data_IF_207614129476
#
_entry.id   IF_207614129476
#
_cell.length_a   1.000
_cell.length_b   1.000
_cell.length_c   1.000
_cell.angle_alpha   90.00
_cell.angle_beta   90.00
_cell.angle_gamma   90.00
#
_symmetry.space_group_name_H-M   'P 1'
#
loop_
_entity.id
_entity.type
_entity.pdbx_description
1 polymer ?
#
# COMPACT_ATOMS: atom_id res chain seq x y z
N UNK A 1 -38.19 -12.39 -3.70
CA UNK A 1 -37.37 -12.17 -2.35
C UNK A 1 -36.28 -13.38 -2.30
N UNK A 2 -36.57 -14.27 -2.31
CA UNK A 2 -35.44 -15.25 -2.88
C UNK A 2 -34.42 -15.23 -3.57
N UNK A 3 -34.91 -14.71 -4.99
CA UNK A 3 -34.08 -14.42 -6.02
C UNK A 3 -33.24 -13.14 -5.76
N UNK A 4 -33.24 -12.23 -5.33
CA UNK A 4 -32.85 -11.27 -4.95
C UNK A 4 -31.34 -11.19 -4.39
N UNK A 5 -31.70 -12.19 -3.02
CA UNK A 5 -30.67 -12.65 -2.05
C UNK A 5 -29.71 -13.61 -2.54
N UNK A 6 -30.73 -14.95 -3.63
CA UNK A 6 -29.20 -15.45 -4.51
C UNK A 6 -28.57 -14.69 -5.58
N UNK A 7 -28.95 -13.59 -6.04
CA UNK A 7 -28.69 -12.95 -6.94
C UNK A 7 -27.68 -11.89 -6.07
N UNK A 8 -27.76 -11.29 -4.62
CA UNK A 8 -27.03 -10.82 -4.21
C UNK A 8 -25.71 -11.25 -3.86
N UNK A 9 -25.95 -12.43 -3.31
CA UNK A 9 -25.26 -13.54 -3.28
C UNK A 9 -23.92 -14.28 -3.87
N UNK A 10 -24.61 -14.16 -5.25
CA UNK A 10 -23.68 -14.25 -6.52
C UNK A 10 -22.41 -12.76 -6.54
N UNK A 11 -21.55 -13.62 -6.54
CA UNK A 11 -20.41 -12.54 -7.16
C UNK A 11 -19.71 -11.40 -5.76
N UNK A 12 -19.25 -11.55 -4.78
CA UNK A 12 -17.76 -11.26 -4.27
C UNK A 12 -16.79 -11.93 -4.64
N UNK A 13 -16.61 -11.80 -6.29
CA UNK A 13 -15.18 -12.19 -6.64
C UNK A 13 -14.20 -11.27 -6.40
N UNK A 14 -14.33 -10.19 -6.04
CA UNK A 14 -13.00 -9.16 -5.88
C UNK A 14 -12.49 -9.98 -3.80
N UNK A 15 -13.42 -10.49 -3.41
CA UNK A 15 -13.10 -10.92 -2.13
C UNK A 15 -11.97 -11.98 -2.26
N UNK A 16 -12.44 -12.97 -2.92
CA UNK A 16 -11.57 -14.35 -3.79
C UNK A 16 -10.62 -13.63 -4.47
N UNK A 17 -10.57 -13.13 -4.81
CA UNK A 17 -9.21 -11.89 -5.89
C UNK A 17 -8.30 -11.54 -5.19
N UNK A 18 -8.67 -10.82 -3.70
CA UNK A 18 -8.08 -10.17 -2.97
C UNK A 18 -7.09 -10.75 -1.89
N UNK A 19 -7.97 -11.88 -1.41
CA UNK A 19 -7.24 -13.41 -0.83
C UNK A 19 -6.42 -13.87 -1.95
N UNK A 20 -6.44 -14.35 -2.85
CA UNK A 20 -5.77 -14.95 -3.96
C UNK A 20 -4.57 -14.20 -4.22
N UNK A 21 -4.75 -12.97 -4.23
CA UNK A 21 -3.48 -11.45 -4.79
C UNK A 21 -2.47 -12.32 -3.27
N UNK A 22 -3.21 -11.70 -1.77
CA UNK A 22 -2.53 -11.28 -0.61
C UNK A 22 -1.62 -12.62 -0.70
N UNK A 23 -2.56 -14.47 -0.23
CA UNK A 23 -1.46 -15.49 0.09
C UNK A 23 -1.12 -16.12 -1.09
N UNK A 24 -1.18 -15.57 -2.20
CA UNK A 24 -0.99 -15.84 -3.60
C UNK A 24 0.60 -15.64 -3.68
N UNK A 25 0.41 -14.13 -4.19
CA UNK A 25 1.99 -13.01 -3.98
C UNK A 25 2.12 -12.66 -2.75
N UNK A 26 1.57 -11.37 -2.53
CA UNK A 26 2.14 -10.35 -1.76
C UNK A 26 2.44 -11.09 -0.30
N UNK A 27 2.32 -11.90 0.36
CA UNK A 27 2.53 -12.04 1.80
C UNK A 27 3.86 -13.13 1.19
N UNK A 28 4.53 -13.05 0.25
CA UNK A 28 5.40 -14.11 -0.11
C UNK A 28 6.51 -13.29 -0.47
N UNK A 29 6.54 -12.27 -1.06
CA UNK A 29 7.40 -10.93 -1.78
C UNK A 29 7.35 -9.85 -0.91
N UNK A 30 6.31 -9.56 -0.14
CA UNK A 30 6.47 -8.36 0.18
C UNK A 30 7.55 -8.32 1.79
N UNK A 31 7.37 -9.39 2.44
CA UNK A 31 8.73 -9.50 3.46
C UNK A 31 9.89 -9.55 2.83
N UNK A 32 10.10 -10.12 1.53
CA UNK A 32 11.65 -10.35 0.78
C UNK A 32 12.12 -9.04 0.25
N UNK A 33 10.99 -7.87 0.36
CA UNK A 33 11.29 -6.64 -0.44
C UNK A 33 12.77 -5.50 0.23
N UNK A 34 12.67 -5.75 1.35
CA UNK A 34 13.73 -5.26 1.75
C UNK A 34 14.96 -5.40 1.60
N UNK A 35 15.20 -6.40 1.70
CA UNK A 35 16.53 -7.75 1.27
C UNK A 35 17.23 -7.25 -0.30
N UNK A 36 16.02 -7.39 -0.80
CA UNK A 36 15.99 -7.11 -2.42
C UNK A 36 16.55 -5.24 -2.50
N UNK A 37 15.98 -4.55 -2.12
CA UNK A 37 16.24 -3.35 -2.28
C UNK A 37 17.80 -3.00 -1.47
N UNK A 38 18.12 -3.88 -0.52
CA UNK A 38 19.38 -3.71 0.08
C UNK A 38 20.59 -3.81 -0.92
N UNK A 39 20.26 -5.33 -1.55
CA UNK A 39 21.28 -5.49 -2.06
C UNK A 39 21.73 -4.28 -3.73
N UNK A 40 20.58 -3.72 -4.37
CA UNK A 40 20.33 -3.13 -4.97
C UNK A 40 20.87 -1.64 -4.89
N UNK A 41 20.49 -1.24 -3.59
CA UNK A 41 20.96 0.10 -2.86
C UNK A 41 22.53 0.22 -2.74
N UNK A 42 23.07 -1.25 -2.25
CA UNK A 42 24.51 -1.20 -2.21
C UNK A 42 25.63 -1.15 -3.12
N UNK A 43 24.95 -1.49 -4.45
CA UNK A 43 25.41 -1.60 -5.84
C UNK A 43 25.01 0.32 -6.53
N UNK A 44 24.26 0.67 -5.86
CA UNK A 44 23.42 2.12 -6.35
C UNK A 44 23.04 2.96 -5.61
N UNK A 45 24.24 3.43 -4.49
CA UNK A 45 24.07 4.25 -3.29
C UNK A 45 22.87 5.34 -3.49
N UNK A 46 23.04 6.26 -4.61
CA UNK A 46 22.48 7.46 -4.59
C UNK A 46 21.20 7.46 -5.41
N UNK A 47 20.60 5.67 -5.81
CA UNK A 47 19.48 5.85 -6.28
C UNK A 47 18.60 5.57 -4.99
N UNK A 48 18.53 4.93 -4.28
CA UNK A 48 17.85 4.79 -3.46
C UNK A 48 18.27 5.09 -1.85
N UNK A 49 18.17 6.33 -1.34
CA UNK A 49 19.02 6.95 -0.10
C UNK A 49 18.37 6.77 0.95
N UNK A 50 17.10 6.37 0.77
CA UNK A 50 16.08 6.39 2.32
C UNK A 50 15.60 4.69 2.23
N UNK A 51 16.20 4.19 3.50
CA UNK A 51 15.57 2.97 3.81
C UNK A 51 14.02 2.58 4.49
N UNK A 52 13.51 3.70 4.79
CA UNK A 52 12.27 4.50 5.06
C UNK A 52 11.40 3.79 3.90
N UNK A 53 11.55 4.65 3.02
CA UNK A 53 10.68 4.88 1.70
C UNK A 53 10.50 3.65 1.28
N UNK A 54 11.62 2.68 1.31
CA UNK A 54 11.57 1.32 0.60
C UNK A 54 9.65 0.63 0.89
N UNK A 55 9.21 0.88 -0.58
CA UNK A 55 7.40 0.28 -0.83
C UNK A 55 7.42 0.04 -1.90
N UNK A 56 6.59 -1.45 -2.29
CA UNK A 56 6.22 -1.69 -3.54
C UNK A 56 4.69 -0.83 -3.54
N UNK A 57 4.77 0.29 -4.84
CA UNK A 57 3.42 0.83 -4.96
C UNK A 57 2.76 0.34 -5.75
N UNK A 58 1.87 -0.30 -5.35
CA UNK A 58 0.52 -0.46 -5.84
C UNK A 58 -0.35 -0.21 -6.61
N UNK A 59 -0.25 -0.19 -7.87
CA UNK A 59 -1.53 0.62 -8.65
C UNK A 59 -2.55 -0.05 -8.79
N UNK A 60 -4.06 0.26 -8.51
CA UNK A 60 -4.87 0.06 -8.37
C UNK A 60 -6.19 0.94 -9.33
N UNK A 61 -6.32 0.83 -10.73
CA UNK A 61 -6.76 1.92 -11.58
C UNK A 61 -8.11 0.73 -11.65
N UNK A 62 -9.32 1.87 -11.04
CA UNK A 62 -10.55 1.62 -10.79
C UNK A 62 -11.46 1.07 -11.95
N UNK A 63 -10.96 1.34 -13.40
CA UNK A 63 -11.13 1.20 -14.31
C UNK A 63 -11.16 -0.45 -14.95
N UNK A 64 -9.92 -0.84 -14.14
CA UNK A 64 -9.74 -2.01 -14.08
C UNK A 64 -8.56 -2.23 -15.74
N UNK A 65 -8.28 -0.91 -16.55
CA UNK A 65 -8.04 -0.95 -17.85
C UNK A 65 -6.49 -1.05 -17.30
N UNK A 66 -5.61 -2.36 -17.80
CA UNK A 66 -4.29 -2.05 -17.19
C UNK A 66 -3.18 -2.38 -18.65
N UNK A 67 -2.66 -1.35 -19.07
CA UNK A 67 -1.32 -1.74 -19.89
C UNK A 67 -0.50 -2.79 -19.51
N UNK A 68 -0.18 -3.51 -20.38
CA UNK A 68 1.34 -4.45 -19.91
C UNK A 68 2.76 -3.45 -19.51
N UNK A 69 2.48 -2.29 -20.36
CA UNK A 69 4.00 -1.30 -20.50
C UNK A 69 3.14 -0.17 -19.59
N UNK A 70 4.01 0.35 -18.64
CA UNK A 70 4.11 1.40 -18.11
C UNK A 70 4.59 2.89 -18.71
N UNK A 71 5.82 2.68 -19.55
CA UNK A 71 6.35 3.30 -20.23
C UNK A 71 5.58 3.87 -21.37
N UNK A 72 4.43 3.03 -21.93
CA UNK A 72 2.81 3.30 -22.62
C UNK A 72 2.44 4.00 -22.23
N UNK A 73 1.83 3.55 -20.79
CA UNK A 73 1.09 4.12 -19.72
C UNK A 73 1.02 5.70 -20.01
N UNK A 74 2.61 6.01 -19.60
CA UNK A 74 3.14 7.28 -18.93
C UNK A 74 4.50 7.76 -19.47
N UNK A 75 4.83 8.62 -20.46
CA UNK A 75 6.46 8.76 -20.43
C UNK A 75 7.10 9.06 -19.47
N UNK A 76 6.85 9.73 -18.37
CA UNK A 76 7.24 10.11 -17.41
C UNK A 76 7.97 8.99 -16.38
N UNK A 77 7.29 8.09 -16.57
CA UNK A 77 7.80 6.31 -15.93
C UNK A 77 8.65 5.50 -16.59
N UNK A 78 9.71 5.57 -16.17
CA UNK A 78 11.05 5.05 -17.16
C UNK A 78 11.19 3.36 -16.57
N UNK A 79 11.28 2.35 -16.96
CA UNK A 79 12.24 1.10 -16.39
C UNK A 79 13.48 1.22 -16.26
N UNK A 80 14.05 0.83 -15.01
CA UNK A 80 15.57 1.02 -14.85
C UNK A 80 15.70 -0.54 -14.92
N UNK A 81 15.27 -1.15 -13.77
CA UNK A 81 16.02 -2.78 -13.71
C UNK A 81 15.01 -3.88 -13.01
N UNK A 82 15.18 -4.78 -12.97
CA UNK A 82 14.37 -5.96 -11.99
C UNK A 82 15.63 -5.84 -10.74
N UNK A 83 14.81 -5.71 -9.97
CA UNK A 83 15.27 -6.32 -8.19
C UNK A 83 15.59 -7.92 -8.65
N UNK A 84 16.25 -8.59 -6.93
CA UNK A 84 16.81 -9.61 -7.44
C UNK A 84 15.76 -10.49 -7.10
N UNK A 85 15.76 -11.75 -7.79
CA UNK A 85 14.71 -12.63 -7.95
C UNK A 85 14.33 -13.34 -6.57
N UNK A 86 13.15 -13.39 -6.41
CA UNK A 86 12.77 -14.34 -5.34
C UNK A 86 11.86 -16.27 -5.68
N UNK A 87 12.94 -17.11 -5.55
CA UNK A 87 12.48 -18.33 -6.18
C UNK A 87 11.99 -19.05 -5.06
N UNK A 88 10.55 -19.61 -5.75
CA UNK A 88 9.97 -21.02 -4.13
C UNK A 88 9.03 -22.02 -5.03
N UNK A 89 9.79 -23.03 -4.70
CA UNK A 89 8.43 -23.93 -4.79
C UNK A 89 7.29 -24.03 -4.37
N UNK A 90 6.16 -23.51 -5.44
CA UNK A 90 4.58 -23.55 -4.66
C UNK A 90 3.38 -24.67 -5.68
N UNK A 91 2.86 -25.28 -5.22
CA UNK A 91 1.40 -25.82 -6.11
C UNK A 91 2.25 -26.55 -6.83
N UNK A 92 3.57 -27.77 -6.79
CA UNK A 92 3.94 -28.16 -7.33
C UNK A 92 5.09 -27.94 -8.26
N UNK A 93 4.85 -26.31 -8.83
CA UNK A 93 6.16 -25.64 -9.64
C UNK A 93 7.29 -25.74 -8.87
N UNK A 94 8.48 -26.64 -9.49
CA UNK A 94 9.86 -26.05 -8.82
C UNK A 94 10.31 -24.27 -9.25
N UNK A 95 11.00 -24.32 -8.34
CA UNK A 95 11.76 -23.10 -8.74
C UNK A 95 10.83 -21.80 -9.31
N UNK A 96 9.55 -21.49 -8.55
CA UNK A 96 8.36 -20.42 -9.59
C UNK A 96 9.25 -18.93 -8.72
N UNK A 97 9.79 -17.76 -9.89
CA UNK A 97 10.16 -16.82 -9.89
C UNK A 97 9.36 -15.75 -9.59
N UNK A 98 9.58 -15.31 -8.64
CA UNK A 98 8.85 -13.62 -8.37
C UNK A 98 9.88 -12.88 -8.19
N UNK A 99 9.35 -11.58 -9.01
CA UNK A 99 10.40 -10.35 -9.39
C UNK A 99 9.70 -8.95 -9.24
N UNK A 100 10.13 -8.20 -8.98
CA UNK A 100 9.49 -6.87 -8.69
C UNK A 100 10.77 -5.80 -10.09
N UNK A 101 10.21 -4.85 -10.53
CA UNK A 101 10.74 -3.76 -11.44
C UNK A 101 10.67 -2.75 -10.51
N UNK A 102 11.68 -1.81 -10.67
CA UNK A 102 12.24 -0.51 -10.46
C UNK A 102 12.06 0.50 -11.08
N UNK A 103 11.44 0.99 -11.00
CA UNK A 103 11.15 2.38 -12.32
C UNK A 103 11.71 3.82 -11.53
N UNK A 104 11.95 4.70 -12.34
CA UNK A 104 12.47 6.26 -12.60
C UNK A 104 11.15 6.85 -13.32
N UNK A 105 11.04 7.97 -12.22
CA UNK A 105 9.51 8.82 -12.65
C UNK A 105 9.93 10.43 -12.48
N UNK A 106 10.28 10.85 -13.78
CA UNK A 106 10.45 12.40 -13.97
C UNK A 106 9.24 13.41 -13.32
N UNK A 107 9.75 13.97 -12.33
CA UNK A 107 8.90 15.32 -11.65
C UNK A 107 9.43 16.42 -13.01
N UNK A 108 8.43 17.41 -12.26
CA UNK A 108 8.27 18.67 -13.34
C UNK A 108 9.51 19.56 -13.11
N UNK A 109 10.57 19.19 -12.66
CA UNK A 109 12.00 19.78 -12.80
C UNK A 109 12.63 18.76 -13.40
N UNK A 110 12.67 17.82 -13.87
CA UNK A 110 13.08 16.95 -14.49
C UNK A 110 13.76 15.74 -13.73
N UNK A 111 13.68 15.91 -12.16
CA UNK A 111 14.46 15.12 -11.41
C UNK A 111 13.94 13.66 -11.02
N UNK A 112 14.38 12.63 -11.27
CA UNK A 112 14.39 11.63 -10.73
C UNK A 112 13.97 10.85 -9.82
N UNK A 113 12.41 10.29 -9.53
CA UNK A 113 12.34 9.35 -8.16
C UNK A 113 12.39 8.10 -8.17
N UNK A 114 13.29 7.33 -7.99
CA UNK A 114 12.88 5.88 -7.79
C UNK A 114 12.01 5.33 -6.99
N UNK A 115 11.44 4.06 -7.61
CA UNK A 115 10.51 3.51 -6.49
C UNK A 115 9.95 2.29 -7.49
N UNK A 116 9.87 1.09 -6.41
CA UNK A 116 9.05 -0.39 -7.32
C UNK A 116 7.76 -0.03 -7.36
N UNK A 117 6.96 -0.19 -8.43
CA UNK A 117 5.72 0.31 -9.35
C UNK A 117 5.41 -0.94 -9.72
N UNK A 118 3.92 -1.92 -9.34
CA UNK A 118 3.61 -2.77 -10.10
C UNK A 118 2.20 -2.56 -10.24
N UNK A 119 1.08 -3.14 -11.19
CA UNK A 119 -0.25 -3.09 -11.40
C UNK A 119 -0.74 -4.05 -10.40
N UNK A 120 -1.76 -4.25 -9.89
CA UNK A 120 -2.33 -5.03 -8.88
C UNK A 120 -3.33 -6.13 -10.48
N UNK A 121 -2.56 -6.91 -10.43
CA UNK A 121 -2.91 -8.03 -11.49
C UNK A 121 -4.27 -8.88 -11.38
N UNK A 122 -4.63 -8.46 -10.23
CA UNK A 122 -6.39 -9.57 -10.28
C UNK A 122 -6.89 -8.34 -10.51
N UNK A 123 -6.94 -7.20 -10.87
CA UNK A 123 -7.67 -6.26 -11.72
C UNK A 123 -8.48 -6.51 -13.15
N UNK A 124 -6.78 -6.89 -13.87
CA UNK A 124 -6.98 -8.04 -15.57
C UNK A 124 -7.82 -9.07 -15.47
N UNK A 125 -8.05 -9.64 -13.97
CA UNK A 125 -9.35 -10.64 -14.41
C UNK A 125 -10.72 -10.22 -14.06
N UNK A 126 -11.13 -9.25 -13.70
CA UNK A 126 -12.48 -8.52 -13.08
C UNK A 126 -12.50 -7.57 -14.79
N UNK A 127 -11.19 -7.06 -15.53
CA UNK A 127 -11.86 -6.26 -16.79
C UNK A 127 -11.65 -7.54 -18.05
N UNK A 128 -11.49 -8.86 -17.96
CA UNK A 128 -11.41 -9.90 -18.46
C UNK A 128 -12.78 -10.38 -18.27
N UNK A 129 -13.11 -10.77 -17.14
CA UNK A 129 -14.43 -10.97 -16.95
C UNK A 129 -15.41 -10.14 -17.92
N UNK A 130 -15.48 -9.16 -17.67
CA UNK A 130 -16.47 -7.97 -18.27
C UNK A 130 -16.53 -8.07 -19.80
N UNK A 131 -15.65 -8.59 -21.00
CA UNK A 131 -15.51 -8.75 -21.91
C UNK A 131 -16.10 -10.16 -22.24
N UNK A 132 -16.27 -10.99 -21.09
CA UNK A 132 -16.64 -12.12 -21.64
C UNK A 132 -17.97 -12.17 -21.36
N UNK A 133 -18.75 -12.30 -22.45
CA UNK A 133 -20.30 -12.65 -22.69
C UNK A 133 -20.84 -14.01 -21.80
N UNK A 134 -20.09 -15.04 -21.74
CA UNK A 134 -20.44 -16.18 -20.31
C UNK A 134 -20.05 -15.27 -18.91
N UNK A 135 -19.51 -14.60 -18.92
CA UNK A 135 -19.24 -14.29 -17.41
C UNK A 135 -20.51 -13.68 -16.73
N UNK A 136 -21.42 -12.51 -17.69
CA UNK A 136 -22.73 -11.92 -17.12
C UNK A 136 -22.57 -10.96 -16.54
N UNK A 137 -21.21 -9.84 -16.52
CA UNK A 137 -20.50 -9.12 -15.23
C UNK A 137 -20.13 -7.83 -16.24
N UNK A 138 -21.25 -6.80 -16.00
CA UNK A 138 -20.95 -5.51 -16.35
C UNK A 138 -19.87 -4.80 -16.17
N UNK A 139 -19.83 -3.27 -17.02
CA UNK A 139 -18.82 -2.70 -16.81
C UNK A 139 -18.99 -1.84 -15.09
N UNK A 140 -20.56 -1.75 -14.73
CA UNK A 140 -20.83 -1.31 -13.21
C UNK A 140 -20.49 -2.19 -12.46
N UNK A 141 -20.69 -3.16 -12.61
CA UNK A 141 -20.29 -4.52 -11.49
C UNK A 141 -18.58 -4.48 -11.39
N UNK A 142 -17.74 -4.62 -12.74
CA UNK A 142 -16.35 -4.41 -12.75
C UNK A 142 -15.84 -3.06 -11.58
N UNK A 143 -16.22 -1.70 -11.66
CA UNK A 143 -16.10 -0.96 -10.96
C UNK A 143 -16.59 -1.22 -9.60
N UNK A 144 -17.34 -1.36 -9.11
CA UNK A 144 -18.23 -2.08 -7.94
C UNK A 144 -17.18 -3.35 -6.93
N UNK A 145 -16.58 -4.18 -8.10
CA UNK A 145 -16.19 -4.96 -7.35
C UNK A 145 -14.17 -4.90 -7.35
N UNK A 146 -14.00 -3.72 -8.45
CA UNK A 146 -12.47 -2.93 -8.04
C UNK A 146 -12.67 -2.44 -6.69
N UNK A 147 -13.91 -1.52 -6.72
CA UNK A 147 -13.74 -0.67 -5.12
C UNK A 147 -13.86 -1.62 -4.16
N UNK A 148 -14.38 -3.28 -4.00
CA UNK A 148 -14.54 -3.95 -3.15
C UNK A 148 -13.15 -4.65 -3.06
N UNK A 149 -12.55 -4.92 -4.00
CA UNK A 149 -11.21 -5.24 -4.06
C UNK A 149 -10.55 -4.72 -3.24
N UNK A 150 -10.18 -3.49 -3.46
CA UNK A 150 -9.58 -2.25 -3.31
C UNK A 150 -9.52 -2.22 -1.49
N UNK A 151 -10.91 -1.97 -0.79
CA UNK A 151 -11.23 -1.92 0.07
C UNK A 151 -10.21 -3.57 1.14
N UNK A 152 -11.03 -4.69 0.67
CA UNK A 152 -10.71 -5.98 1.21
C UNK A 152 -9.07 -5.89 1.16
N UNK A 153 -8.86 -5.44 0.02
CA UNK A 153 -6.82 -5.51 0.14
C UNK A 153 -6.44 -5.01 1.23
N UNK A 154 -6.94 -3.55 1.21
CA UNK A 154 -6.41 -2.94 2.37
C UNK A 154 -6.68 -3.09 3.94
N UNK A 155 -8.37 -4.12 3.73
CA UNK A 155 -8.40 -4.61 5.74
C UNK A 155 -7.23 -5.86 5.70
N UNK A 156 -7.16 -6.84 4.51
CA UNK A 156 -6.72 -8.09 5.10
C UNK A 156 -4.88 -7.49 5.11
N UNK A 157 -4.46 -6.43 4.37
CA UNK A 157 -2.91 -6.09 4.58
C UNK A 157 -2.57 -4.99 5.74
N UNK A 158 -3.56 -4.53 6.35
CA UNK A 158 -3.89 -3.91 7.72
C UNK A 158 -3.52 -4.91 8.50
N UNK A 159 -4.47 -5.89 8.71
CA UNK A 159 -4.49 -6.82 9.45
C UNK A 159 -2.86 -8.04 9.36
N UNK A 160 -1.80 -7.86 7.96
CA UNK A 160 -0.66 -8.61 8.42
C UNK A 160 0.31 -7.78 9.31
N UNK A 161 0.99 -8.26 10.04
CA UNK A 161 1.93 -7.46 10.57
C UNK A 161 3.34 -7.86 9.68
N UNK A 162 3.23 -8.80 8.64
CA UNK A 162 4.75 -9.29 8.01
C UNK A 162 4.50 -8.28 6.67
N UNK A 163 3.82 -7.79 6.13
CA UNK A 163 3.81 -6.68 5.35
C UNK A 163 3.33 -5.03 5.63
N UNK A 164 2.96 -5.10 6.96
CA UNK A 164 3.42 -3.57 7.46
C UNK A 164 4.72 -3.09 6.87
N UNK A 165 4.18 -1.96 6.54
CA UNK A 165 5.28 -0.53 5.80
C UNK A 165 6.17 -1.45 4.93
N UNK A 166 5.78 -2.36 3.75
CA UNK A 166 6.62 -2.59 2.95
C UNK A 166 5.35 -2.48 1.58
N UNK A 167 4.61 -1.73 1.26
CA UNK A 167 3.90 -1.58 0.53
C UNK A 167 3.02 -0.22 0.38
N UNK A 168 2.61 0.32 -0.84
CA UNK A 168 1.67 1.47 -0.76
C UNK A 168 0.33 0.94 -1.61
N UNK A 169 -0.71 1.51 -1.43
CA UNK A 169 -2.04 1.31 -2.26
C UNK A 169 -2.27 2.39 -2.62
N UNK A 170 -2.28 2.50 -4.10
CA UNK A 170 -2.36 3.81 -4.74
C UNK A 170 -3.72 3.62 -5.55
N UNK A 171 -5.04 4.16 -5.59
CA UNK A 171 -5.98 3.79 -5.94
C UNK A 171 -6.35 5.04 -6.54
N UNK A 172 -6.80 4.93 -8.37
CA UNK A 172 -7.31 5.89 -8.99
C UNK A 172 -8.12 5.90 -9.67
N UNK A 173 -8.91 6.84 -10.31
CA UNK A 173 -10.00 6.64 -11.66
C UNK A 173 -9.18 7.79 -12.54
N UNK A 174 -8.90 7.72 -14.18
CA UNK A 174 -8.43 8.12 -15.08
C UNK A 174 -9.64 9.56 -15.20
N UNK A 175 -8.89 10.57 -15.15
CA UNK A 175 -9.97 11.66 -15.62
C UNK A 175 -10.84 11.52 -16.80
N UNK A 176 -11.78 11.77 -16.82
CA UNK A 176 -12.22 11.43 -18.34
C UNK A 176 -12.30 12.40 -19.21
N UNK A 177 -11.53 13.31 -19.15
CA UNK A 177 -10.84 14.30 -19.88
C UNK A 177 -9.59 14.11 -19.80
N UNK A 178 -8.79 13.90 -21.22
CA UNK A 178 -7.12 13.89 -22.22
C UNK A 178 -6.48 15.07 -21.72
N UNK A 179 -6.72 15.88 -20.81
CA UNK A 179 -6.15 17.18 -20.30
C UNK A 179 -5.37 16.94 -19.29
N UNK A 180 -5.11 16.08 -18.80
CA UNK A 180 -4.02 15.96 -17.81
C UNK A 180 -2.78 15.22 -18.10
N UNK A 181 -1.67 15.81 -19.09
CA UNK A 181 -0.68 15.23 -19.71
C UNK A 181 0.15 14.20 -18.39
N UNK A 182 0.56 13.05 -18.22
CA UNK A 182 1.57 11.94 -17.50
C UNK A 182 0.93 12.56 -16.13
N UNK A 183 -0.11 12.30 -16.15
CA UNK A 183 -1.44 12.19 -14.57
C UNK A 183 -0.87 10.56 -14.01
N UNK A 184 -0.45 9.91 -14.24
CA UNK A 184 -0.33 8.75 -13.48
C UNK A 184 1.36 8.76 -13.13
N UNK A 185 1.74 9.40 -13.48
CA UNK A 185 3.65 9.90 -13.03
C UNK A 185 3.40 10.96 -11.52
N UNK A 186 2.46 12.00 -12.12
CA UNK A 186 1.90 12.90 -11.20
C UNK A 186 1.31 12.03 -9.65
N UNK A 187 0.54 11.38 -10.21
CA UNK A 187 -0.07 10.38 -8.89
C UNK A 187 0.78 9.74 -8.21
N UNK A 188 1.41 8.94 -8.52
CA UNK A 188 2.44 8.23 -8.45
C UNK A 188 3.68 9.26 -6.98
N UNK A 189 4.03 10.43 -7.86
CA UNK A 189 5.27 11.02 -7.47
C UNK A 189 4.22 11.83 -5.81
N UNK A 190 2.94 12.06 -5.97
CA UNK A 190 2.28 12.62 -4.87
C UNK A 190 2.26 11.95 -3.85
N UNK A 191 1.73 10.69 -3.91
CA UNK A 191 2.05 9.33 -2.83
C UNK A 191 3.84 9.40 -2.58
N UNK A 192 4.91 9.32 -3.18
CA UNK A 192 6.02 9.12 -2.87
C UNK A 192 6.46 10.27 -2.12
N UNK A 193 6.16 11.91 -2.36
CA UNK A 193 6.69 12.78 -1.81
C UNK A 193 5.68 12.33 -0.14
N UNK A 194 4.53 12.03 -0.34
CA UNK A 194 3.83 11.96 0.78
C UNK A 194 4.11 11.07 1.90
N UNK A 195 4.86 10.13 1.27
CA UNK A 195 5.53 8.94 1.96
C UNK A 195 6.84 9.78 2.94
N UNK A 196 7.32 10.34 1.64
CA UNK A 196 8.73 10.81 2.43
C UNK A 196 8.64 11.84 3.21
N UNK A 197 7.30 12.41 3.35
CA UNK A 197 6.53 13.37 4.75
C UNK A 197 6.63 12.88 5.77
N UNK A 198 5.74 11.91 5.65
CA UNK A 198 5.25 11.16 6.61
C UNK A 198 6.51 10.24 7.52
N UNK A 199 7.54 10.03 6.69
CA UNK A 199 9.03 9.49 7.52
C UNK A 199 9.70 10.41 7.88
N UNK A 200 9.62 11.54 7.00
CA UNK A 200 10.87 12.51 7.92
C UNK A 200 10.44 13.01 9.31
N UNK A 201 8.79 13.30 9.02
CA UNK A 201 7.81 14.02 10.27
C UNK A 201 8.22 12.79 11.40
N UNK A 202 8.47 12.12 11.22
CA UNK A 202 8.97 10.79 11.93
C UNK A 202 10.27 10.27 12.85
N UNK A 203 10.79 10.90 11.38
CA UNK A 203 12.74 10.95 12.17
C UNK A 203 13.15 11.89 13.24
N UNK A 204 12.28 12.94 12.93
CA UNK A 204 12.81 14.62 13.70
C UNK A 204 11.96 14.37 15.28
N UNK A 205 11.17 13.38 15.25
CA UNK A 205 10.75 13.07 16.88
C UNK A 205 11.49 12.37 17.44
N UNK A 206 12.65 12.05 17.71
CA UNK A 206 13.67 11.69 18.88
C UNK A 206 13.48 12.38 20.30
N UNK A 207 13.08 11.73 20.90
CA UNK A 207 13.12 12.85 22.18
C UNK A 207 14.40 12.79 22.12
N UNK A 208 15.01 14.52 22.73
CA UNK A 208 15.66 15.33 22.87
C UNK A 208 16.19 14.77 24.82
N UNK A 209 16.50 14.00 24.79
CA UNK A 209 17.17 13.62 26.41
C UNK A 209 18.55 14.62 26.30
N UNK A 210 18.30 15.44 27.04
CA UNK A 210 18.77 16.62 27.95
C UNK A 210 18.29 17.98 27.56
N UNK A 211 17.47 18.22 28.69
CA UNK A 211 17.58 19.70 29.73
C UNK A 211 17.77 19.79 30.79
N UNK A 212 18.49 20.40 31.41
CA UNK A 212 19.37 20.17 33.21
C UNK A 212 18.39 20.80 34.25
N UNK A 213 18.11 20.01 35.30
CA UNK A 213 17.14 20.55 36.65
C UNK A 213 18.08 22.13 36.72
N UNK A 214 16.63 22.30 37.00
CA UNK A 214 16.57 23.86 37.79
C UNK A 214 15.65 24.81 38.09
N UNK A 215 15.06 24.98 39.48
CA UNK A 215 14.04 25.85 40.25
C UNK A 215 13.56 27.09 39.25
N UNK A 216 12.30 27.58 38.98
CA UNK A 216 11.76 28.60 39.21
C UNK A 216 10.43 28.63 39.15
N UNK A 217 9.76 28.45 40.56
CA UNK A 217 8.15 28.77 40.96
C UNK A 217 7.67 30.05 40.14
N UNK A 218 6.29 30.03 39.93
CA UNK A 218 5.06 31.28 40.29
C UNK A 218 3.99 30.32 39.44
N UNK A 219 3.39 30.68 41.23
CA UNK A 219 1.36 30.32 40.92
C UNK A 219 0.95 30.80 40.15
N UNK A 220 -0.37 30.92 40.28
CA UNK A 220 -1.48 30.53 40.73
C UNK A 220 -3.11 29.84 39.88
N UNK A 221 -3.91 28.99 39.70
CA UNK A 221 -4.41 28.30 40.85
C UNK A 221 -6.17 28.34 40.05
N UNK A 222 -6.93 27.38 40.14
CA UNK A 222 -8.15 27.79 40.25
C UNK A 222 -8.90 26.21 40.26
N UNK A 223 -9.38 25.23 41.31
CA UNK A 223 -10.38 24.89 41.27
C UNK A 223 -11.52 23.88 40.33
N UNK A 224 -11.51 22.40 40.71
CA UNK A 224 -12.44 21.62 40.82
C UNK A 224 -12.15 21.00 42.41
N UNK A 225 -13.35 20.63 42.31
CA UNK A 225 -13.83 20.13 43.84
C UNK A 225 -13.64 18.83 44.16
N UNK A 226 -13.19 17.85 45.52
CA UNK A 226 -13.41 16.93 45.72
C UNK A 226 -14.47 16.55 46.05
N UNK A 227 -14.67 14.97 45.86
CA UNK A 227 -15.57 14.22 46.97
C UNK A 227 -15.11 12.81 46.57
N UNK A 228 -15.00 12.09 47.60
CA UNK A 228 -15.14 10.68 47.94
C UNK A 228 -15.01 9.20 47.37
N UNK A 229 -13.30 8.52 47.66
CA UNK A 229 -13.09 7.51 47.59
C UNK A 229 -13.67 6.92 49.30
N UNK A 230 -14.36 5.43 48.50
CA UNK A 230 -14.62 4.45 49.29
C UNK A 230 -13.70 3.69 49.74
N UNK A 231 -13.45 3.47 51.50
CA UNK A 231 -12.65 2.53 52.17
C UNK A 231 -12.65 1.46 52.38
N UNK A 232 -10.94 1.14 51.76
CA UNK A 232 -10.77 -0.25 51.90
C UNK A 232 -10.81 -1.45 52.94
N UNK A 233 -11.73 -2.34 53.00
CA UNK A 233 -12.43 -3.71 53.93
C UNK A 233 -10.72 -4.09 53.96
N UNK A 234 -10.97 -4.35 55.73
CA UNK A 234 -9.81 -5.36 56.52
C UNK A 234 -10.17 -6.38 56.40
N UNK A 235 -9.51 -7.60 56.22
CA UNK A 235 -9.49 -9.00 56.41
C UNK A 235 -9.02 -9.02 58.05
N UNK A 236 -9.95 -9.61 59.28
CA UNK A 236 -9.59 -9.72 60.63
C UNK A 236 -9.74 -11.55 60.39
N UNK A 237 -9.23 -12.32 60.92
CA UNK A 237 -8.61 -13.51 61.40
C UNK A 237 -9.52 -13.79 62.27
N UNK A 238 -10.63 -14.69 62.51
CA UNK A 238 -10.16 -15.84 63.99
C UNK A 238 -11.84 -17.08 63.35
#
# INVERSE_FOLDING_TARGET
EVSEMAERSRRNVAHGLAWSYYIGYLKIVLPRLRKSLEEFSRANPSRLPRRETWKVHILVPLSCDIPDDLEKADSNIQYLTDLTETTLTKGGIKNRVYKHSLYAIRDEDNKPWHCVLEFATPLQSLYAMSQDACAAFSREERLEQAKIFYRTLEEILRGSKECRGTYRLIAYQEPAAETEPHFLAREVLWHLRQQCHEEYALGDATPDANLPTSLGTTELDLQISQEELPLSLRSDLF
#
